data_IF_067535701629
#
_entry.id   IF_067535701629
#
_cell.length_a   1.000
_cell.length_b   1.000
_cell.length_c   1.000
_cell.angle_alpha   90.00
_cell.angle_beta   90.00
_cell.angle_gamma   90.00
#
_symmetry.space_group_name_H-M   'P 1'
#
loop_
_entity.id
_entity.type
_entity.pdbx_description
1 polymer ?
#
# COMPACT_ATOMS: atom_id res chain seq x y z
N UNK A 1 -0.57 -8.59 -17.43
CA UNK A 1 0.10 -8.55 -15.77
C UNK A 1 -0.35 -7.38 -14.83
N UNK A 2 -0.25 -8.31 -13.83
CA UNK A 2 -0.50 -7.72 -12.35
C UNK A 2 0.30 -7.84 -11.36
N UNK A 3 -0.14 -7.72 -9.95
CA UNK A 3 0.22 -7.64 -8.58
C UNK A 3 0.01 -9.06 -8.28
N UNK A 4 0.03 -10.25 -7.68
CA UNK A 4 -0.22 -11.04 -6.70
C UNK A 4 0.17 -11.04 -5.50
N UNK A 5 -0.91 -10.32 -4.28
CA UNK A 5 -0.44 -11.02 -2.88
C UNK A 5 -0.69 -11.79 -2.38
N UNK A 6 0.40 -12.40 -1.45
CA UNK A 6 0.60 -13.90 -0.82
C UNK A 6 0.45 -13.97 0.11
N UNK A 7 0.13 -14.49 1.39
CA UNK A 7 0.50 -14.96 2.43
C UNK A 7 0.66 -16.36 2.61
N UNK A 8 0.88 -16.96 3.80
CA UNK A 8 0.90 -18.60 3.80
C UNK A 8 -0.45 -19.35 3.38
N UNK A 9 -1.31 -18.73 3.75
CA UNK A 9 -3.05 -19.65 3.25
C UNK A 9 -3.74 -18.80 2.67
N UNK A 10 -3.25 -17.39 1.90
CA UNK A 10 -4.31 -17.04 1.18
C UNK A 10 -3.10 -16.28 0.09
N UNK A 11 -4.10 -16.11 -1.40
CA UNK A 11 -3.64 -14.89 -2.20
C UNK A 11 -4.94 -13.99 -2.80
N UNK A 12 -4.42 -13.25 -3.25
CA UNK A 12 -5.01 -12.39 -4.33
C UNK A 12 -4.58 -11.45 -5.45
N UNK A 13 -5.08 -11.71 -6.68
CA UNK A 13 -4.57 -11.03 -7.71
C UNK A 13 -5.37 -9.98 -7.73
N UNK A 14 -4.20 -8.75 -8.27
CA UNK A 14 -4.51 -7.41 -8.68
C UNK A 14 -4.02 -7.07 -9.79
N UNK A 15 -4.41 -5.81 -10.78
CA UNK A 15 -3.86 -5.02 -11.21
C UNK A 15 -3.01 -4.12 -10.96
N UNK A 16 -2.01 -4.00 -11.62
CA UNK A 16 -1.19 -2.38 -10.78
C UNK A 16 -1.99 -1.00 -10.70
N UNK A 17 -3.05 -0.67 -11.26
CA UNK A 17 -4.11 -0.07 -10.91
C UNK A 17 -4.69 -0.21 -9.64
N UNK A 18 -4.88 -1.63 -9.75
CA UNK A 18 -6.04 -2.25 -8.62
C UNK A 18 -4.97 -2.00 -7.41
N UNK A 19 -3.72 -2.22 -7.35
CA UNK A 19 -2.79 -2.16 -6.05
C UNK A 19 -2.75 -0.61 -5.71
N UNK A 20 -2.53 -0.23 -7.06
CA UNK A 20 -2.28 1.53 -6.38
C UNK A 20 -3.61 2.23 -6.02
N UNK A 21 -5.23 1.93 -5.86
CA UNK A 21 -5.84 2.17 -5.69
C UNK A 21 -6.32 1.46 -3.90
N UNK A 22 -5.82 0.39 -3.83
CA UNK A 22 -5.78 -0.21 -2.35
C UNK A 22 -4.58 0.30 -1.45
N UNK A 23 -3.49 0.30 -2.13
CA UNK A 23 -2.56 1.79 -1.02
C UNK A 23 -3.32 2.97 -1.03
N UNK A 24 -3.61 3.72 -1.85
CA UNK A 24 -4.39 4.69 -1.80
C UNK A 24 -5.58 4.92 -0.53
N UNK A 25 -6.29 3.64 -0.32
CA UNK A 25 -7.40 3.49 0.46
C UNK A 25 -6.48 3.16 1.68
N UNK A 26 -5.43 2.54 1.47
CA UNK A 26 -4.76 2.15 3.43
C UNK A 26 -4.66 3.63 3.50
N UNK A 27 -3.33 4.66 2.56
CA UNK A 27 -3.21 6.07 3.19
C UNK A 27 -4.27 6.68 3.35
N UNK A 28 -5.49 6.62 3.02
CA UNK A 28 -6.53 7.73 3.28
C UNK A 28 -6.97 7.08 4.75
N UNK A 29 -7.27 5.83 5.29
CA UNK A 29 -7.55 5.41 6.38
C UNK A 29 -6.39 5.31 7.35
N UNK A 30 -5.34 5.94 7.23
CA UNK A 30 -3.63 6.02 8.14
C UNK A 30 -4.00 7.19 8.34
N UNK A 31 -4.23 8.65 7.56
CA UNK A 31 -4.14 9.70 8.09
C UNK A 31 -4.58 10.55 6.69
N UNK A 32 -5.11 11.67 6.90
CA UNK A 32 -5.10 12.53 5.94
C UNK A 32 -4.12 13.60 5.23
N UNK A 33 -2.77 13.71 5.77
CA UNK A 33 -1.50 14.13 5.32
C UNK A 33 -0.89 13.03 4.27
N UNK A 34 -0.72 11.53 5.25
CA UNK A 34 -0.42 10.55 4.09
C UNK A 34 -0.99 10.80 3.17
N UNK A 35 -2.38 10.57 3.05
CA UNK A 35 -3.01 10.01 1.65
C UNK A 35 -3.17 11.09 0.70
N UNK A 36 -2.69 12.51 1.03
CA UNK A 36 -2.18 13.79 0.18
C UNK A 36 -0.86 13.64 -0.27
N UNK A 37 -0.14 13.01 0.43
CA UNK A 37 1.36 12.81 -0.16
C UNK A 37 1.36 11.90 -1.00
N UNK A 38 0.66 10.59 -0.81
CA UNK A 38 0.60 9.52 -1.87
C UNK A 38 0.14 9.74 -3.12
N UNK A 39 -1.56 10.27 -2.81
CA UNK A 39 -2.00 10.68 -4.32
C UNK A 39 -0.82 11.71 -5.17
N UNK A 40 0.18 12.22 -4.27
CA UNK A 40 0.88 13.37 -5.56
C UNK A 40 1.94 12.28 -6.09
N UNK A 41 1.90 11.16 -6.11
CA UNK A 41 3.47 10.22 -6.57
C UNK A 41 2.65 10.16 -8.23
N UNK A 42 1.77 10.08 -8.48
CA UNK A 42 0.90 10.87 -9.82
C UNK A 42 1.03 11.25 -10.44
N UNK A 43 1.77 12.98 -10.06
CA UNK A 43 2.32 14.26 -10.56
C UNK A 43 3.44 14.29 -10.76
N UNK A 44 4.20 13.35 -10.12
CA UNK A 44 5.66 12.76 -10.53
C UNK A 44 5.61 11.87 -11.76
N UNK A 45 4.29 11.22 -11.85
CA UNK A 45 4.36 10.62 -12.92
C UNK A 45 3.87 11.20 -14.76
N UNK A 46 3.33 12.33 -14.41
CA UNK A 46 3.35 13.20 -14.95
C UNK A 46 4.66 14.23 -16.06
N UNK A 47 5.66 13.97 -15.16
CA UNK A 47 6.83 14.69 -15.68
C UNK A 47 7.43 14.36 -16.30
N UNK A 48 8.20 14.76 -17.55
CA UNK A 48 8.92 14.31 -18.63
C UNK A 48 10.24 14.67 -18.78
N UNK A 49 10.20 16.00 -17.88
CA UNK A 49 11.61 16.10 -17.95
C UNK A 49 12.52 15.88 -16.90
N UNK A 50 13.61 15.73 -17.12
CA UNK A 50 14.54 14.45 -16.24
C UNK A 50 14.89 15.27 -14.53
N UNK A 51 15.09 16.43 -15.27
CA UNK A 51 15.72 17.55 -13.99
C UNK A 51 14.69 17.83 -13.19
N UNK A 52 13.87 17.92 -13.66
CA UNK A 52 11.97 18.06 -13.13
C UNK A 52 11.73 17.19 -11.79
N UNK A 53 11.94 15.97 -12.51
CA UNK A 53 11.45 14.59 -11.71
C UNK A 53 12.55 14.36 -11.12
N UNK A 54 13.74 14.05 -10.88
CA UNK A 54 14.56 14.16 -9.83
C UNK A 54 14.65 15.34 -9.06
N UNK A 55 14.25 16.79 -9.04
CA UNK A 55 13.67 17.73 -7.64
C UNK A 55 12.31 17.60 -7.35
N UNK A 56 11.14 16.96 -7.97
CA UNK A 56 9.83 16.75 -7.45
C UNK A 56 10.24 15.53 -6.06
N UNK A 57 11.57 14.48 -6.73
CA UNK A 57 10.97 12.98 -5.77
C UNK A 57 12.21 13.49 -4.90
N UNK A 58 12.98 14.15 -4.95
CA UNK A 58 14.21 14.81 -3.54
C UNK A 58 13.14 15.20 -2.85
N UNK A 59 12.27 15.79 -3.05
CA UNK A 59 11.05 16.72 -2.19
C UNK A 59 10.21 15.89 -1.68
N UNK A 60 9.77 15.37 -2.47
CA UNK A 60 8.88 13.85 -2.51
C UNK A 60 9.32 12.95 -0.99
N UNK A 61 10.57 12.48 -1.40
CA UNK A 61 11.08 11.62 -0.44
C UNK A 61 11.55 12.19 0.62
N UNK A 62 11.80 13.53 1.14
CA UNK A 62 11.83 14.26 2.26
C UNK A 62 10.64 14.32 3.18
N UNK A 63 9.49 14.73 2.59
CA UNK A 63 8.32 14.56 2.98
C UNK A 63 8.35 13.28 3.50
N UNK A 64 8.14 12.11 3.42
CA UNK A 64 8.10 10.74 3.70
C UNK A 64 8.90 11.22 5.04
N UNK A 65 10.27 11.58 4.65
CA UNK A 65 10.79 11.43 6.59
C UNK A 65 10.17 12.10 7.28
N UNK A 66 9.33 13.10 7.19
CA UNK A 66 9.24 14.26 7.92
C UNK A 66 7.60 13.85 8.53
N UNK A 67 6.81 12.88 7.43
CA UNK A 67 6.02 12.28 7.90
C UNK A 67 6.26 11.22 9.05
N UNK A 68 7.01 10.23 9.27
CA UNK A 68 7.45 9.55 9.80
C UNK A 68 7.96 10.21 11.14
N UNK A 69 8.62 11.13 11.06
CA UNK A 69 9.37 12.00 12.06
C UNK A 69 8.02 12.26 13.33
N UNK A 70 6.71 12.84 12.42
CA UNK A 70 5.31 13.67 12.66
C UNK A 70 4.59 12.36 13.33
N UNK A 71 4.72 11.85 13.03
CA UNK A 71 4.01 10.40 13.88
C UNK A 71 5.29 9.81 14.36
N UNK A 72 6.49 9.95 15.07
CA UNK A 72 7.17 9.55 15.78
C UNK A 72 7.20 7.90 15.62
N UNK A 73 7.56 7.84 14.46
CA UNK A 73 8.08 6.17 13.89
C UNK A 73 6.45 5.64 14.20
N UNK A 74 5.64 5.91 14.69
CA UNK A 74 4.62 4.78 14.66
C UNK A 74 4.04 4.73 12.94
N UNK A 75 3.57 5.53 12.31
CA UNK A 75 3.16 5.59 11.06
C UNK A 75 4.26 4.15 9.69
N UNK A 76 5.95 4.02 10.19
CA UNK A 76 6.64 3.34 9.87
C UNK A 76 5.95 2.13 9.00
N UNK A 77 6.03 1.40 9.53
CA UNK A 77 5.60 0.68 8.97
C UNK A 77 4.56 0.30 7.90
N UNK A 78 3.47 1.35 8.13
CA UNK A 78 2.52 2.07 6.99
C UNK A 78 2.99 2.52 5.57
N UNK A 79 3.79 3.46 6.30
CA UNK A 79 4.70 4.03 4.90
C UNK A 79 5.55 3.00 4.10
N UNK A 80 5.94 2.02 5.15
CA UNK A 80 7.02 1.32 4.17
C UNK A 80 5.92 0.61 3.17
N UNK A 81 4.52 0.23 3.39
CA UNK A 81 3.80 -0.84 2.46
C UNK A 81 3.72 0.14 1.44
N UNK A 82 3.16 1.32 2.03
CA UNK A 82 2.78 2.47 0.74
C UNK A 82 4.30 2.92 -0.45
N UNK A 83 5.17 2.94 0.20
CA UNK A 83 6.60 3.49 -0.56
C UNK A 83 7.10 2.39 -0.89
N UNK A 84 6.73 1.03 -0.56
CA UNK A 84 7.90 -0.36 -1.28
C UNK A 84 7.48 -0.20 -2.40
N UNK A 85 8.26 -0.91 -3.73
CA UNK A 85 8.36 -1.12 -4.72
C UNK A 85 6.82 -1.63 -5.27
N UNK A 86 5.77 -1.37 -6.18
CA UNK A 86 4.58 -2.07 -6.62
C UNK A 86 5.06 -3.30 -7.66
N UNK A 87 6.25 -3.81 -7.60
CA UNK A 87 6.94 -4.72 -8.75
C UNK A 87 7.21 -5.86 -7.44
N UNK A 88 7.76 -6.20 -6.34
CA UNK A 88 8.12 -7.16 -5.84
C UNK A 88 8.67 -6.65 -4.32
N UNK A 89 8.11 -6.82 -3.12
CA UNK A 89 8.18 -6.91 -1.31
C UNK A 89 7.83 -7.77 -1.13
N UNK A 90 7.97 -7.42 0.77
CA UNK A 90 7.42 -8.17 1.79
C UNK A 90 7.12 -7.27 2.77
N UNK A 91 6.28 -7.80 3.51
CA UNK A 91 5.84 -7.25 5.01
C UNK A 91 5.42 -8.61 6.01
N UNK A 92 6.57 -8.28 6.82
CA UNK A 92 6.80 -9.04 7.78
C UNK A 92 5.76 -8.85 9.05
N UNK A 93 5.65 -10.21 10.10
CA UNK A 93 4.23 -9.97 10.75
C UNK A 93 4.15 -8.77 11.62
N UNK A 94 5.13 -8.11 11.87
CA UNK A 94 5.21 -6.70 12.69
C UNK A 94 4.59 -5.69 11.83
N UNK A 95 5.17 -5.86 10.48
CA UNK A 95 4.37 -4.58 9.76
C UNK A 95 2.80 -4.97 9.44
N UNK A 96 2.67 -6.09 8.93
CA UNK A 96 1.27 -6.87 9.39
C UNK A 96 -0.16 -6.01 10.31
N UNK A 97 0.55 -6.21 11.62
CA UNK A 97 0.10 -6.12 12.61
C UNK A 97 -0.17 -4.00 12.88
N UNK A 98 0.63 -3.42 12.36
CA UNK A 98 0.68 -2.22 12.60
C UNK A 98 -0.02 -1.74 11.20
N UNK A 99 -0.28 -2.51 9.97
CA UNK A 99 -1.49 -2.10 8.98
C UNK A 99 -3.00 -2.46 9.63
N UNK A 100 -2.58 -4.06 9.88
CA UNK A 100 -4.36 -4.25 10.47
C UNK A 100 -4.75 -3.06 11.46
N UNK A 101 -3.95 -2.34 12.06
CA UNK A 101 -4.65 -1.67 13.02
C UNK A 101 -5.29 -0.28 12.24
N UNK A 102 -4.78 0.15 11.23
CA UNK A 102 -5.17 0.73 10.25
C UNK A 102 -6.25 0.58 9.17
N UNK A 103 -6.67 -0.94 9.10
CA UNK A 103 -7.82 -0.94 8.19
C UNK A 103 -8.37 -2.07 8.50
N UNK A 104 -8.59 -2.70 10.10
CA UNK A 104 -9.39 -3.34 10.11
C UNK A 104 -10.73 -3.28 10.65
N UNK A 105 -11.21 -2.45 10.76
CA UNK A 105 -12.84 -1.47 10.41
C UNK A 105 -13.71 -0.82 9.66
N UNK A 106 -12.66 -1.05 8.51
CA UNK A 106 -12.86 -0.61 6.87
C UNK A 106 -13.13 -1.80 6.38
N UNK A 107 -14.09 -1.53 5.47
CA UNK A 107 -14.75 -2.51 4.04
C UNK A 107 -15.45 -2.20 3.36
N UNK A 108 -15.19 -2.44 2.44
CA UNK A 108 -16.33 -1.71 1.38
C UNK A 108 -16.53 -3.08 -0.29
N UNK A 109 -17.41 -2.82 -0.92
CA UNK A 109 -17.64 -3.48 -2.13
C UNK A 109 -17.03 -3.43 -3.33
N UNK A 110 -15.93 -2.29 -3.20
CA UNK A 110 -14.93 -1.84 -4.42
C UNK A 110 -14.09 -3.06 -4.79
N UNK A 111 -14.00 -3.05 -6.10
CA UNK A 111 -13.24 -4.40 -6.50
C UNK A 111 -11.76 -3.99 -6.80
N UNK A 112 -10.70 -4.40 -6.53
CA UNK A 112 -9.40 -3.64 -6.42
C UNK A 112 -8.84 -4.81 -7.66
N UNK A 113 -9.52 -5.43 -8.57
CA UNK A 113 -8.76 -6.48 -9.18
C UNK A 113 -8.83 -5.88 -10.64
N UNK A 114 -8.88 -6.95 -11.62
CA UNK A 114 -9.28 -6.35 -12.89
C UNK A 114 -10.41 -6.37 -13.36
N UNK A 115 -10.51 -4.87 -13.96
CA UNK A 115 -12.18 -4.29 -14.43
C UNK A 115 -13.18 -5.56 -15.00
N UNK A 116 -14.32 -5.90 -14.38
CA UNK A 116 -15.21 -6.64 -15.08
C UNK A 116 -14.92 -8.36 -15.07
N UNK A 117 -14.08 -8.80 -14.23
CA UNK A 117 -13.84 -10.13 -13.34
C UNK A 117 -14.30 -10.06 -12.24
N UNK A 118 -15.38 -11.08 -11.87
CA UNK A 118 -16.59 -11.18 -10.40
C UNK A 118 -15.22 -11.70 -9.80
N UNK A 119 -13.94 -12.46 -9.65
CA UNK A 119 -13.25 -12.85 -8.88
C UNK A 119 -12.17 -12.24 -8.39
N UNK A 120 -12.87 -10.51 -8.98
CA UNK A 120 -11.73 -9.53 -8.17
C UNK A 120 -11.29 -9.67 -6.86
N UNK A 121 -10.61 -9.32 -6.02
CA UNK A 121 -10.18 -8.97 -4.74
C UNK A 121 -10.84 -7.69 -4.65
N UNK A 122 -11.59 -7.78 -3.10
CA UNK A 122 -12.36 -6.77 -2.28
C UNK A 122 -11.48 -6.29 -1.36
N UNK A 123 -11.68 -5.31 -0.81
CA UNK A 123 -10.71 -4.96 0.79
C UNK A 123 -10.90 -5.98 1.94
N UNK A 124 -11.69 -6.46 1.75
CA UNK A 124 -11.67 -7.03 2.59
C UNK A 124 -10.81 -9.32 2.53
N UNK A 125 -10.47 -9.31 1.23
CA UNK A 125 -9.99 -10.45 1.29
C UNK A 125 -8.17 -9.72 1.35
N UNK A 126 -7.34 -8.20 0.93
CA UNK A 126 -6.53 -7.69 1.59
C UNK A 126 -6.71 -8.13 3.04
N UNK A 127 -7.63 -7.65 3.62
CA UNK A 127 -8.04 -7.85 5.26
C UNK A 127 -7.64 -9.68 5.45
N UNK A 128 -8.02 -10.12 5.23
CA UNK A 128 -7.55 -11.62 5.57
C UNK A 128 -5.99 -12.35 5.38
N UNK A 129 -5.46 -11.13 3.94
CA UNK A 129 -3.87 -11.36 4.03
C UNK A 129 -3.13 -10.68 5.20
N UNK A 130 -3.49 -10.00 5.36
CA UNK A 130 -2.72 -9.23 6.75
C UNK A 130 -3.15 -9.99 7.59
N UNK A 131 -4.00 -10.37 8.15
CA UNK A 131 -4.62 -10.87 9.04
C UNK A 131 -3.87 -12.58 9.23
N UNK A 132 -3.74 -12.96 8.14
CA UNK A 132 -2.87 -14.38 8.25
C UNK A 132 -1.51 -14.10 8.17
N UNK A 133 -0.87 -13.27 7.63
CA UNK A 133 0.43 -12.95 8.05
C UNK A 133 0.63 -12.65 9.47
N UNK A 134 -0.37 -12.01 10.27
CA UNK A 134 -0.09 -11.76 11.77
C UNK A 134 0.01 -13.28 12.51
N UNK A 135 -1.40 -14.05 12.08
CA UNK A 135 -1.39 -16.02 12.73
C UNK A 135 -0.45 -16.44 12.40
N UNK A 136 -0.02 -16.37 11.33
CA UNK A 136 1.20 -17.21 10.72
C UNK A 136 2.50 -17.04 11.24
N UNK A 137 2.90 -15.81 11.54
CA UNK A 137 3.78 -15.44 11.42
C UNK A 137 5.04 -14.92 10.82
N UNK A 138 4.79 -15.30 9.45
CA UNK A 138 5.14 -15.09 7.79
C UNK A 138 5.24 -14.13 7.19
N UNK A 139 4.17 -13.11 7.80
CA UNK A 139 3.84 -12.02 7.02
C UNK A 139 3.22 -12.18 5.50
N UNK A 140 3.00 -10.96 5.01
CA UNK A 140 2.61 -11.29 3.50
C UNK A 140 3.66 -10.63 2.44
N UNK A 141 3.78 -11.07 1.15
CA UNK A 141 4.99 -10.43 -0.12
C UNK A 141 3.61 -10.16 -1.45
N UNK A 142 4.29 -9.78 -1.90
CA UNK A 142 3.85 -9.24 -3.53
C UNK A 142 4.76 -9.09 -4.90
N UNK A 143 4.30 -9.81 -5.82
CA UNK A 143 5.03 -9.66 -6.74
C UNK A 143 4.13 -9.44 -8.06
#
# INVERSE_FOLDING_TARGET
MGVTIESKNHYIDLGYGGFMCLRTKVAELAAPDIFEHYKKSIDGMRLYDENERKAFYKSYNAKIAELDRKYNGRMSDVLDFLYESDCSAEMDAAHCRSIYEVIKDYDDDISYGYSGRKDCAKFADFKKIVKDGIDSGDGFSWC
#
